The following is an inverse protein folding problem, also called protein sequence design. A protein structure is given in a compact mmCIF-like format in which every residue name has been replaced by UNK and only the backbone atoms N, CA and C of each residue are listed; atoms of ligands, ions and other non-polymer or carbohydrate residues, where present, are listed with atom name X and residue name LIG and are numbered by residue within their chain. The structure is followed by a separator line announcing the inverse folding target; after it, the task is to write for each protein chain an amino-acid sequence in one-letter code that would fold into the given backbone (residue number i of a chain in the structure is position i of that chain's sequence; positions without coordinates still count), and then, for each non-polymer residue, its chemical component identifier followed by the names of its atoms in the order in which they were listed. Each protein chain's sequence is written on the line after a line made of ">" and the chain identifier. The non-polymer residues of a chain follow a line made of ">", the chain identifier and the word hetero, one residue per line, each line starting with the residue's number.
data_IF_429626520580
#
_entry.id   IF_429626520580
#
_cell.length_a   1.000
_cell.length_b   1.000
_cell.length_c   1.000
_cell.angle_alpha   90.00
_cell.angle_beta   90.00
_cell.angle_gamma   90.00
#
_symmetry.space_group_name_H-M   'P 1'
#
loop_
_entity.id
_entity.type
_entity.pdbx_description
1 polymer ?
#
# COMPACT_ATOMS: atom_id res chain seq x y z
N UNK A 1 -35.08 -15.71 -3.91
CA UNK A 1 -34.08 -14.53 -3.50
C UNK A 1 -32.95 -13.64 -3.71
N UNK A 2 -33.00 -13.26 -5.20
CA UNK A 2 -32.03 -13.45 -5.66
C UNK A 2 -30.43 -12.53 -5.12
N UNK A 3 -29.31 -13.14 -5.09
CA UNK A 3 -28.56 -12.09 -4.54
C UNK A 3 -27.77 -11.06 -5.47
N UNK A 4 -28.41 -9.91 -5.82
CA UNK A 4 -27.95 -9.02 -7.33
C UNK A 4 -26.60 -9.02 -7.39
N UNK A 5 -25.83 -9.55 -7.75
CA UNK A 5 -24.68 -9.07 -9.10
C UNK A 5 -24.30 -7.63 -8.59
N UNK A 6 -23.34 -7.46 -7.43
CA UNK A 6 -22.79 -6.53 -7.37
C UNK A 6 -20.98 -6.62 -8.21
N UNK A 7 -20.90 -6.48 -9.31
CA UNK A 7 -19.61 -7.24 -9.65
C UNK A 7 -18.43 -6.06 -9.04
N UNK A 8 -18.42 -7.13 -7.46
CA UNK A 8 -16.88 -6.31 -7.00
C UNK A 8 -15.92 -6.76 -7.60
N UNK A 9 -15.48 -5.49 -7.64
CA UNK A 9 -14.31 -4.76 -8.68
C UNK A 9 -13.21 -5.83 -8.10
N UNK A 10 -12.67 -6.99 -8.92
CA UNK A 10 -11.36 -7.72 -8.55
C UNK A 10 -10.17 -7.08 -8.15
N UNK A 11 -9.64 -6.40 -7.07
CA UNK A 11 -8.50 -5.87 -7.16
C UNK A 11 -7.38 -7.36 -6.97
N UNK A 12 -5.96 -6.95 -7.62
CA UNK A 12 -5.19 -8.34 -7.06
C UNK A 12 -4.32 -7.98 -6.30
N UNK A 13 -3.74 -8.51 -5.27
CA UNK A 13 -2.36 -8.77 -4.83
C UNK A 13 -1.21 -8.18 -5.36
N UNK A 14 -0.36 -7.34 -4.96
CA UNK A 14 0.50 -7.07 -5.56
C UNK A 14 2.12 -7.99 -5.38
N UNK A 15 1.83 -8.73 -4.10
CA UNK A 15 2.77 -9.53 -3.68
C UNK A 15 2.62 -10.70 -4.11
N UNK A 16 1.44 -11.33 -4.90
CA UNK A 16 1.25 -13.25 -4.95
C UNK A 16 0.29 -13.36 -5.94
N UNK A 17 -0.46 -12.51 -6.31
CA UNK A 17 -1.49 -12.35 -7.62
C UNK A 17 -2.78 -13.03 -7.35
N UNK A 18 -2.64 -13.04 -6.16
CA UNK A 18 -4.41 -13.29 -5.40
C UNK A 18 -5.45 -12.52 -5.64
N UNK A 19 -6.72 -12.80 -5.66
CA UNK A 19 -7.68 -11.77 -5.40
C UNK A 19 -7.76 -10.76 -4.06
N UNK A 20 -7.80 -9.64 -4.15
CA UNK A 20 -8.03 -8.92 -3.09
C UNK A 20 -9.23 -7.47 -3.38
N UNK A 21 -9.26 -7.65 -1.76
CA UNK A 21 -10.85 -6.64 -1.91
C UNK A 21 -9.91 -4.87 -1.28
N UNK A 22 -9.16 -5.14 -0.52
CA UNK A 22 -8.81 -3.87 -0.16
C UNK A 22 -6.90 -3.41 0.06
N UNK A 23 -6.51 -2.38 -0.09
CA UNK A 23 -4.99 -1.94 0.23
C UNK A 23 -5.00 -2.28 2.07
N UNK A 24 -3.73 -2.83 2.63
CA UNK A 24 -3.38 -2.80 3.20
C UNK A 24 -2.20 -2.79 3.91
N UNK A 25 -1.45 -1.72 4.39
CA UNK A 25 -0.02 -1.75 5.12
C UNK A 25 0.43 -0.44 3.74
N UNK A 26 -0.34 0.18 3.21
CA UNK A 26 0.07 0.46 1.79
C UNK A 26 -0.28 0.36 0.44
N UNK A 27 -0.29 -1.31 0.58
CA UNK A 27 -0.31 -1.92 -0.71
C UNK A 27 -1.39 -2.66 -1.01
N UNK A 28 -1.89 -2.90 -1.80
CA UNK A 28 -3.09 -3.83 -2.53
C UNK A 28 -2.84 -5.38 -2.31
N UNK A 29 -3.37 -6.12 -0.88
CA UNK A 29 -2.86 -7.11 -0.97
C UNK A 29 -4.10 -8.26 -0.66
N UNK A 30 -3.64 -9.52 -0.88
CA UNK A 30 -4.85 -10.16 0.07
C UNK A 30 -4.82 -10.64 0.87
N UNK A 31 -5.82 -10.95 1.53
CA UNK A 31 -6.38 -11.43 3.44
C UNK A 31 -4.53 -12.38 3.76
N UNK A 32 -4.14 -12.80 3.23
CA UNK A 32 -2.94 -14.07 3.59
C UNK A 32 -2.10 -13.00 3.29
N UNK A 33 -1.70 -12.46 2.27
CA UNK A 33 -0.54 -11.87 2.38
C UNK A 33 -0.61 -10.66 3.74
N UNK A 34 -1.41 -9.98 3.53
CA UNK A 34 -1.90 -9.18 4.81
C UNK A 34 -1.77 -9.44 6.36
N UNK A 35 -2.08 -10.37 6.42
CA UNK A 35 -1.78 -11.49 7.74
C UNK A 35 -0.49 -11.68 7.85
N UNK A 36 -0.01 -12.24 7.11
CA UNK A 36 1.12 -13.13 6.71
C UNK A 36 2.30 -11.30 7.13
N UNK A 37 2.17 -10.29 6.45
CA UNK A 37 2.81 -9.32 6.71
C UNK A 37 2.46 -8.67 8.15
N UNK A 38 1.83 -8.93 9.38
CA UNK A 38 1.32 -8.52 10.30
C UNK A 38 1.89 -9.17 11.23
N UNK A 39 1.91 -10.60 11.21
CA UNK A 39 2.69 -11.63 11.82
C UNK A 39 3.96 -11.33 12.03
N UNK A 40 4.38 -11.22 10.95
CA UNK A 40 6.46 -11.22 10.54
C UNK A 40 6.63 -9.70 11.02
N UNK A 41 5.87 -8.67 11.39
CA UNK A 41 6.21 -7.70 11.93
C UNK A 41 6.01 -7.66 13.48
N UNK A 42 4.69 -8.00 13.68
CA UNK A 42 3.88 -8.11 15.07
C UNK A 42 5.28 -8.73 16.09
N UNK A 43 5.54 -9.77 15.47
CA UNK A 43 6.58 -10.99 16.30
C UNK A 43 8.00 -10.91 15.44
N UNK A 44 8.25 -9.79 14.91
CA UNK A 44 9.98 -9.41 14.69
C UNK A 44 10.66 -10.69 13.88
N UNK A 45 9.98 -11.14 13.17
CA UNK A 45 10.24 -12.44 12.72
C UNK A 45 11.73 -12.54 11.53
N UNK A 46 12.42 -12.79 11.90
CA UNK A 46 14.14 -13.10 11.13
C UNK A 46 13.66 -14.36 10.41
N UNK A 47 13.46 -13.39 8.66
CA UNK A 47 13.47 -14.67 8.04
C UNK A 47 14.32 -14.98 6.96
N UNK A 48 15.10 -16.16 6.79
CA UNK A 48 16.07 -16.34 5.96
C UNK A 48 15.78 -17.54 4.45
N UNK A 49 16.13 -16.97 3.89
CA UNK A 49 16.37 -17.36 2.27
C UNK A 49 16.70 -19.21 1.97
N UNK A 50 16.37 -20.26 1.76
CA UNK A 50 17.30 -21.22 1.74
C UNK A 50 17.65 -21.34 0.14
N UNK A 51 17.56 -20.59 -0.61
CA UNK A 51 17.35 -20.91 -2.42
C UNK A 51 18.13 -19.52 -2.49
N UNK A 52 18.64 -18.87 -1.99
CA UNK A 52 19.64 -17.89 -2.68
C UNK A 52 18.61 -17.02 -3.28
N UNK A 53 17.69 -16.90 -2.80
CA UNK A 53 16.69 -15.47 -3.42
C UNK A 53 16.12 -15.48 -4.25
N UNK A 54 16.46 -16.99 -4.78
CA UNK A 54 15.56 -17.49 -6.01
C UNK A 54 14.61 -17.86 -5.83
N UNK A 55 13.65 -17.67 -5.17
CA UNK A 55 11.93 -17.92 -5.01
C UNK A 55 10.86 -17.34 -5.79
N UNK A 56 9.96 -18.00 -6.76
CA UNK A 56 9.18 -17.56 -7.82
C UNK A 56 7.50 -17.75 -6.46
N UNK A 57 7.70 -16.40 -6.06
CA UNK A 57 6.43 -15.87 -4.90
C UNK A 57 4.86 -16.18 -5.76
N UNK A 58 4.96 -16.06 -6.91
CA UNK A 58 3.63 -16.11 -7.61
C UNK A 58 3.32 -17.53 -8.48
N UNK A 59 4.43 -18.27 -8.99
CA UNK A 59 4.08 -19.80 -9.28
C UNK A 59 3.99 -20.72 -8.36
N UNK A 60 3.69 -20.33 -7.04
CA UNK A 60 3.68 -21.28 -5.70
C UNK A 60 4.52 -21.40 -4.75
N UNK A 61 6.02 -20.91 -5.31
CA UNK A 61 6.89 -20.81 -3.87
C UNK A 61 6.41 -20.18 -2.64
N UNK A 62 6.14 -21.34 -1.36
CA UNK A 62 6.15 -20.88 -0.27
C UNK A 62 7.26 -20.38 0.93
N UNK A 63 8.26 -20.07 -0.13
CA UNK A 63 9.70 -19.48 0.61
C UNK A 63 8.91 -17.59 1.38
N UNK A 64 8.68 -18.40 2.67
CA UNK A 64 8.25 -16.70 3.53
C UNK A 64 9.24 -15.74 3.20
N UNK A 65 10.78 -16.07 3.42
CA UNK A 65 11.54 -14.64 3.47
C UNK A 65 11.33 -14.24 2.18
N UNK A 66 11.39 -14.94 0.76
CA UNK A 66 11.13 -14.06 -0.47
C UNK A 66 9.63 -13.29 -0.71
N UNK A 67 8.82 -14.08 0.14
CA UNK A 67 7.53 -13.23 0.00
C UNK A 67 7.57 -12.04 1.17
N UNK A 68 7.96 -12.29 2.20
CA UNK A 68 8.39 -10.79 2.56
C UNK A 68 9.05 -9.71 1.87
N UNK A 69 10.04 -10.15 1.26
CA UNK A 69 11.07 -9.27 0.86
C UNK A 69 10.37 -8.66 -0.48
N UNK A 70 9.14 -9.26 -1.11
CA UNK A 70 8.55 -8.77 -2.06
C UNK A 70 7.13 -7.94 -1.08
N UNK A 71 6.92 -8.20 -0.10
CA UNK A 71 6.50 -7.04 0.69
C UNK A 71 6.88 -5.75 0.75
N UNK A 72 7.98 -6.00 1.28
CA UNK A 72 8.84 -4.63 1.58
C UNK A 72 9.17 -3.87 0.55
N UNK A 73 9.57 -4.51 -0.88
CA UNK A 73 9.84 -3.74 -2.33
C UNK A 73 8.36 -3.05 -2.66
N UNK A 74 7.48 -3.83 -2.41
CA UNK A 74 5.82 -3.17 -3.15
C UNK A 74 5.72 -2.35 -2.23
N UNK A 75 6.42 -1.94 -1.09
CA UNK A 75 5.84 -0.71 0.04
C UNK A 75 4.71 -0.96 1.05
N UNK A 76 5.30 -2.67 1.38
CA UNK A 76 4.49 -2.67 2.94
C UNK A 76 4.82 -1.82 3.81
N UNK A 77 4.17 -1.17 4.69
CA UNK A 77 4.84 -0.18 5.80
C UNK A 77 4.79 -0.74 6.84
N UNK A 78 6.11 -1.39 7.99
CA UNK A 78 6.33 -1.73 8.68
C UNK A 78 5.87 -0.87 10.26
N UNK A 79 5.42 0.31 10.16
CA UNK A 79 5.20 1.66 10.94
C UNK A 79 3.80 1.59 11.18
N UNK A 80 2.93 1.42 10.23
CA UNK A 80 1.64 0.86 10.71
C UNK A 80 1.04 -0.16 11.75
N UNK A 81 1.86 -0.75 12.17
CA UNK A 81 1.79 -1.70 13.08
C UNK A 81 2.06 -1.76 14.36
N UNK A 82 1.12 -1.80 15.45
CA UNK A 82 1.57 -1.30 16.84
C UNK A 82 2.51 -2.53 17.50
N UNK A 83 3.36 -2.11 17.83
CA UNK A 83 4.04 -2.77 18.96
C UNK A 83 4.57 -2.39 20.48
N UNK A 84 4.40 -2.68 21.31
CA UNK A 84 4.34 -2.26 23.03
C UNK A 84 6.10 -1.68 23.08
N UNK A 85 6.74 -2.21 23.01
CA UNK A 85 8.43 -2.35 23.10
C UNK A 85 9.00 -1.40 21.94
N UNK A 86 9.35 -0.11 22.04
CA UNK A 86 9.45 0.88 21.23
C UNK A 86 11.07 0.36 20.78
N UNK A 87 11.98 -0.21 21.73
CA UNK A 87 13.26 -0.19 21.82
C UNK A 87 13.34 -1.37 20.49
N UNK A 88 12.67 -2.17 21.21
CA UNK A 88 12.98 -3.50 20.35
C UNK A 88 11.89 -3.58 18.81
N UNK A 89 11.04 -2.44 19.06
CA UNK A 89 10.34 -2.00 17.74
C UNK A 89 11.71 -1.52 16.83
N UNK A 90 11.88 -0.07 17.22
CA UNK A 90 12.68 0.64 16.44
C UNK A 90 13.95 -0.08 16.23
N UNK A 91 14.67 -1.21 16.53
CA UNK A 91 15.66 -1.94 16.82
C UNK A 91 15.35 -2.63 15.04
N UNK A 92 14.17 -3.56 15.00
CA UNK A 92 13.78 -4.17 14.44
C UNK A 92 13.65 -3.17 13.14
N UNK A 93 12.20 -1.83 12.75
CA UNK A 93 12.79 -1.18 11.67
C UNK A 93 13.93 -1.10 11.38
N UNK A 94 14.92 -0.34 11.86
CA UNK A 94 16.70 -0.27 11.57
C UNK A 94 16.75 -1.53 10.05
N UNK A 95 16.73 -2.47 11.08
CA UNK A 95 17.26 -4.13 10.31
C UNK A 95 16.24 -4.13 9.15
N UNK A 96 15.26 -3.91 8.94
CA UNK A 96 13.80 -3.85 7.80
C UNK A 96 14.29 -3.31 6.56
N UNK A 97 15.16 -1.77 7.29
CA UNK A 97 14.86 -0.59 6.25
C UNK A 97 16.54 -1.29 5.91
N UNK A 98 17.65 -1.72 6.23
CA UNK A 98 18.94 -2.38 5.90
C UNK A 98 18.63 -3.19 4.57
N UNK A 99 17.69 -4.21 5.05
CA UNK A 99 17.08 -5.24 4.48
C UNK A 99 16.45 -4.60 2.96
N UNK A 100 15.55 -3.56 2.90
CA UNK A 100 14.49 -2.87 1.88
C UNK A 100 15.95 -2.32 0.93
N UNK A 101 16.91 -1.78 1.16
CA UNK A 101 18.26 -0.76 0.59
C UNK A 101 18.94 -1.97 0.52
N UNK A 102 19.07 -2.95 0.42
CA UNK A 102 19.74 -4.20 -0.03
C UNK A 102 18.90 -4.97 -1.32
N UNK A 103 17.89 -5.08 -0.85
CA UNK A 103 17.03 -5.27 -2.10
C UNK A 103 16.99 -4.24 -3.18
N UNK A 104 17.55 -3.54 -3.08
CA UNK A 104 17.05 -1.80 -4.21
C UNK A 104 18.26 -2.07 -4.99
N UNK A 105 19.53 -2.47 -4.17
CA UNK A 105 20.87 -2.57 -5.16
C UNK A 105 20.45 -3.64 -6.96
N UNK A 106 21.41 -2.64 -7.80
CA UNK A 106 20.90 -3.04 -9.36
C UNK A 106 21.50 -4.91 -9.50
N UNK A 107 22.22 -5.58 -8.65
CA UNK A 107 22.47 -6.99 -8.27
C UNK A 107 21.27 -7.54 -8.18
N UNK A 108 20.66 -7.40 -7.42
CA UNK A 108 19.30 -7.62 -6.80
C UNK A 108 17.76 -7.09 -7.56
N UNK A 109 17.94 -5.90 -7.88
CA UNK A 109 16.77 -5.84 -8.46
C UNK A 109 16.17 -6.58 -9.73
N UNK A 110 17.48 -7.05 -10.58
CA UNK A 110 17.20 -7.82 -12.10
C UNK A 110 16.41 -9.15 -11.29
N UNK A 111 16.54 -9.45 -10.12
CA UNK A 111 16.25 -11.17 -9.74
C UNK A 111 14.48 -11.22 -9.35
N UNK A 112 14.17 -9.47 -9.57
CA UNK A 112 12.44 -9.64 -9.21
C UNK A 112 11.67 -8.79 -10.28
N UNK A 113 12.42 -8.53 -11.57
CA UNK A 113 11.73 -7.85 -12.42
C UNK A 113 11.20 -8.44 -13.41
N UNK A 114 9.87 -7.59 -13.45
CA UNK A 114 8.97 -7.97 -15.16
C UNK A 114 7.90 -9.40 -14.77
N UNK A 115 8.85 -10.87 -14.66
CA UNK A 115 8.38 -12.21 -14.74
C UNK A 115 7.43 -12.32 -13.25
N UNK A 116 8.05 -11.65 -12.57
CA UNK A 116 7.04 -12.08 -11.01
C UNK A 116 6.05 -10.82 -10.67
N UNK A 117 5.87 -10.04 -11.93
CA UNK A 117 4.67 -9.47 -11.67
C UNK A 117 3.45 -10.00 -11.47
N UNK A 118 2.63 -9.94 -10.88
CA UNK A 118 1.13 -10.89 -11.01
C UNK A 118 0.78 -10.19 -11.67
N UNK A 119 0.26 -11.00 -13.13
CA UNK A 119 -0.60 -10.80 -14.40
C UNK A 119 -2.29 -10.57 -13.87
N UNK A 120 -2.43 -9.20 -13.60
CA UNK A 120 -3.10 -8.34 -13.09
C UNK A 120 -4.17 -7.41 -13.96
N UNK A 121 -5.42 -7.70 -14.28
CA UNK A 121 -6.49 -7.25 -15.27
C UNK A 121 -6.57 -6.30 -14.35
N UNK A 122 -5.81 -4.69 -14.43
CA UNK A 122 -6.06 -3.11 -14.50
C UNK A 122 -6.89 -2.74 -15.04
N UNK A 123 -8.17 -2.78 -14.17
CA UNK A 123 -9.39 -2.06 -14.93
C UNK A 123 -8.98 -0.97 -14.71
N UNK A 124 -8.37 0.51 -15.89
CA UNK A 124 -7.55 1.00 -15.26
C UNK A 124 -9.04 2.05 -15.48
N UNK A 125 -10.03 2.19 -16.34
CA UNK A 125 -11.25 3.38 -16.13
C UNK A 125 -11.60 3.84 -14.72
N UNK A 126 -11.71 3.08 -13.63
CA UNK A 126 -12.36 3.36 -11.91
C UNK A 126 -11.40 3.12 -10.75
N UNK A 127 -9.88 3.51 -11.50
CA UNK A 127 -8.94 2.97 -10.58
C UNK A 127 -8.55 4.16 -10.07
N UNK A 128 -8.56 5.30 -10.40
CA UNK A 128 -8.88 7.10 -10.06
C UNK A 128 -9.85 7.09 -9.13
N UNK A 129 -11.60 6.56 -9.15
CA UNK A 129 -12.46 6.73 -8.58
C UNK A 129 -12.22 6.09 -7.36
N UNK A 130 -11.46 4.62 -7.18
CA UNK A 130 -11.40 3.90 -6.08
C UNK A 130 -10.36 4.59 -4.54
N UNK A 131 -9.17 5.43 -5.46
CA UNK A 131 -8.51 5.83 -5.10
C UNK A 131 -9.04 7.11 -3.96
N UNK A 132 -9.59 7.90 -5.14
CA UNK A 132 -10.28 8.91 -4.57
C UNK A 132 -11.08 8.60 -3.60
N UNK A 133 -12.05 7.15 -3.46
CA UNK A 133 -13.17 7.44 -2.51
C UNK A 133 -12.19 6.59 -1.28
N UNK A 134 -11.02 5.75 -1.33
CA UNK A 134 -10.09 5.84 -0.09
C UNK A 134 -9.76 6.39 0.78
N UNK A 135 -9.03 7.84 -0.09
CA UNK A 135 -8.67 8.84 0.71
C UNK A 135 -9.80 9.48 1.25
N UNK A 136 -11.17 9.37 1.28
CA UNK A 136 -12.30 10.06 1.51
C UNK A 136 -13.22 9.22 2.39
N UNK A 137 -12.31 8.13 3.44
CA UNK A 137 -12.97 7.26 3.83
C UNK A 137 -12.60 7.40 5.42
N UNK A 138 -13.04 7.97 5.93
CA UNK A 138 -13.66 8.39 7.44
C UNK A 138 -12.57 6.98 8.35
N UNK A 139 -11.51 6.91 8.75
CA UNK A 139 -11.28 5.71 9.86
C UNK A 139 -11.75 5.99 11.24
N UNK A 140 -13.01 4.69 10.78
CA UNK A 140 -14.17 4.72 12.13
C UNK A 140 -13.22 4.04 13.35
N UNK A 141 -13.03 4.27 14.02
CA UNK A 141 -12.06 3.12 15.20
C UNK A 141 -13.53 3.03 16.33
N UNK A 142 -14.53 3.44 16.35
CA UNK A 142 -16.16 2.58 16.46
C UNK A 142 -16.88 3.55 15.81
N UNK A 143 -18.39 3.30 16.24
CA UNK A 143 -19.44 3.68 15.39
C UNK A 143 -19.86 5.01 15.75
N UNK A 144 -18.70 5.95 16.83
CA UNK A 144 -19.13 7.50 17.11
C UNK A 144 -18.30 8.59 16.89
N UNK A 145 -16.98 8.34 16.74
CA UNK A 145 -16.48 9.54 16.43
C UNK A 145 -15.34 9.13 14.73
N UNK A 146 -15.61 9.63 14.21
CA UNK A 146 -14.60 9.90 12.95
C UNK A 146 -13.84 11.53 13.06
N UNK A 147 -12.89 11.12 13.30
CA UNK A 147 -11.66 12.72 13.21
C UNK A 147 -11.32 12.74 11.68
N UNK A 148 -11.53 13.73 10.85
CA UNK A 148 -10.96 14.09 9.93
C UNK A 148 -9.36 14.26 9.71
N UNK A 149 -8.52 13.50 9.17
CA UNK A 149 -7.01 14.02 9.04
C UNK A 149 -7.08 15.10 8.04
N UNK A 150 -6.92 16.26 7.88
CA UNK A 150 -6.74 17.29 7.29
C UNK A 150 -5.22 16.86 7.21
N UNK A 151 -4.52 16.78 6.21
CA UNK A 151 -3.94 18.27 4.70
C UNK A 151 -3.26 17.39 3.44
N UNK A 152 -3.07 18.14 2.93
CA UNK A 152 -1.91 18.41 1.37
C UNK A 152 -2.16 17.70 0.34
N UNK A 153 -2.47 17.93 -0.81
CA UNK A 153 -2.05 19.10 -1.14
C UNK A 153 -1.88 19.16 -2.61
N UNK A 154 -2.15 20.55 -3.18
CA UNK A 154 -2.01 21.11 -4.75
C UNK A 154 -1.07 21.88 -4.87
N UNK A 155 0.11 21.87 -5.53
CA UNK A 155 1.20 22.79 -6.13
C UNK A 155 0.40 22.79 -7.60
N UNK A 156 1.15 23.73 -8.10
CA UNK A 156 1.45 24.38 -9.43
C UNK A 156 -0.01 24.90 -10.31
N UNK A 157 -0.01 25.99 -10.93
CA UNK A 157 -0.13 26.82 -12.17
C UNK A 157 -1.53 26.79 -12.91
N UNK A 158 -2.29 27.63 -13.54
CA UNK A 158 -1.80 29.27 -13.91
C UNK A 158 -3.26 29.72 -14.40
N UNK A 159 -3.16 31.34 -14.45
CA UNK A 159 -3.66 32.10 -15.27
C UNK A 159 -5.17 32.75 -15.09
N UNK A 160 -5.32 33.44 -14.82
CA UNK A 160 -6.12 34.37 -15.32
C UNK A 160 -7.79 34.41 -16.21
N UNK A 161 -8.82 34.63 -15.69
CA UNK A 161 -9.93 35.43 -15.76
C UNK A 161 -10.78 35.41 -14.64
N UNK A 162 -11.38 37.09 -14.94
CA UNK A 162 -12.35 38.39 -14.90
C UNK A 162 -13.35 37.21 -14.26
N UNK A 163 -13.67 38.42 -12.88
CA UNK A 163 -14.93 38.68 -12.16
C UNK A 163 -14.73 39.87 -12.13
N UNK A 164 -15.00 41.00 -13.00
CA UNK A 164 -16.18 42.15 -13.33
C UNK A 164 -17.44 41.83 -12.82
N UNK A 165 -18.27 42.69 -11.69
CA UNK A 165 -18.47 44.22 -11.86
C UNK A 165 -19.12 44.53 -10.69
N UNK A 166 -18.81 45.77 -10.22
CA UNK A 166 -19.99 46.74 -9.42
C UNK A 166 -20.52 46.29 -8.39
N UNK A 167 -20.12 47.47 -7.29
CA UNK A 167 -20.50 48.22 -6.91
C UNK A 167 -19.71 49.54 -5.97
N UNK A 168 -18.35 49.68 -6.02
CA UNK A 168 -18.99 51.53 -5.64
C UNK A 168 -19.34 51.88 -4.90
N UNK A 169 -18.60 52.26 -3.74
CA UNK A 169 -18.61 53.59 -2.84
C UNK A 169 -17.35 55.16 -3.05
N UNK A 170 -17.49 56.32 -3.95
CA UNK A 170 -17.24 57.22 -4.07
C UNK A 170 -16.24 58.06 -2.55
N UNK A 171 -15.31 58.52 -2.77
CA UNK A 171 -14.89 59.52 -1.99
C UNK A 171 -15.26 60.61 -0.85
N UNK A 172 -14.86 60.94 0.15
CA UNK A 172 -14.21 61.93 0.09
C UNK A 172 -12.87 61.92 0.84
#
# INVERSE_FOLDING_TARGET
>A
MNKTNLNAKLLCCEICGKQSESRNYNVISCPSCKQFFRRTVLFQKVLNCKRNKKCDIINGDKCRSCRFDKCLIEGMDPLMIKIDDMNSRNEFIEMLEKRRNKLQEPSMKNYYQEDQKPNCVKNNKNFNQYQQSLSNQDICISNELCSKSTKFGRIFLNILTMKLHQKWNFKI
#
